data_IF_617491709602
#
_entry.id   IF_617491709602
#
_cell.length_a   1.000
_cell.length_b   1.000
_cell.length_c   1.000
_cell.angle_alpha   90.00
_cell.angle_beta   90.00
_cell.angle_gamma   90.00
#
_symmetry.space_group_name_H-M   'P 1'
#
loop_
_entity.id
_entity.type
_entity.pdbx_description
1 polymer ?
#
# COMPACT_ATOMS: atom_id res chain seq x y z
N UNK A 1 -23.74 53.24 -21.47
CA UNK A 1 -22.81 52.87 -21.16
C UNK A 1 -22.21 52.51 -19.67
N UNK A 2 -22.46 51.44 -19.99
CA UNK A 2 -22.48 50.55 -18.94
C UNK A 2 -22.46 49.66 -19.72
N UNK A 3 -22.24 48.55 -18.86
CA UNK A 3 -21.40 47.76 -19.09
C UNK A 3 -22.08 46.57 -18.20
N UNK A 4 -22.82 45.75 -18.45
CA UNK A 4 -23.38 44.87 -17.47
C UNK A 4 -22.07 43.78 -17.24
N UNK A 5 -21.62 44.19 -16.58
CA UNK A 5 -20.58 42.96 -16.37
C UNK A 5 -21.16 42.20 -15.67
N UNK A 6 -21.64 41.10 -15.72
CA UNK A 6 -22.38 40.35 -15.51
C UNK A 6 -21.81 39.23 -15.96
N UNK A 7 -20.82 38.66 -15.75
CA UNK A 7 -20.90 37.49 -16.19
C UNK A 7 -20.00 37.06 -14.96
N UNK A 8 -20.04 37.07 -14.09
CA UNK A 8 -20.08 35.74 -13.36
C UNK A 8 -20.55 34.62 -13.60
N UNK A 9 -20.10 34.28 -14.57
CA UNK A 9 -19.95 32.67 -14.23
C UNK A 9 -19.51 32.17 -13.25
N UNK A 10 -19.77 31.94 -12.02
CA UNK A 10 -19.29 31.28 -11.75
C UNK A 10 -19.69 29.74 -12.34
N UNK A 11 -18.61 29.18 -12.30
CA UNK A 11 -18.43 27.99 -12.61
C UNK A 11 -18.10 27.07 -11.25
N UNK A 12 -19.09 27.10 -10.78
CA UNK A 12 -19.13 26.30 -9.49
C UNK A 12 -18.68 24.73 -10.50
N UNK A 13 -17.06 24.38 -9.93
CA UNK A 13 -16.72 23.10 -9.88
C UNK A 13 -17.11 22.69 -9.23
N UNK A 14 -18.43 21.85 -9.72
CA UNK A 14 -18.65 20.64 -8.43
C UNK A 14 -17.52 20.03 -9.35
N UNK A 15 -16.26 19.97 -8.39
CA UNK A 15 -15.85 18.55 -7.94
C UNK A 15 -16.85 17.54 -7.21
N UNK A 16 -17.31 17.09 -7.91
CA UNK A 16 -18.07 15.92 -7.35
C UNK A 16 -16.60 15.32 -6.71
N UNK A 17 -16.14 15.35 -5.78
CA UNK A 17 -15.68 14.85 -5.31
C UNK A 17 -16.30 13.00 -4.59
N UNK A 18 -16.54 12.15 -6.07
CA UNK A 18 -16.96 10.37 -5.79
C UNK A 18 -15.86 10.54 -4.86
N UNK A 19 -15.93 10.56 -3.19
CA UNK A 19 -15.26 10.31 -2.68
C UNK A 19 -15.96 8.76 -2.39
N UNK A 20 -14.84 8.19 -3.69
CA UNK A 20 -15.67 6.17 -3.32
C UNK A 20 -14.93 5.62 -2.02
N UNK A 21 -15.76 5.55 -1.23
CA UNK A 21 -15.35 5.57 -0.02
C UNK A 21 -14.74 3.65 0.17
N UNK A 22 -13.22 3.91 0.53
CA UNK A 22 -12.48 2.54 0.01
C UNK A 22 -13.36 1.67 1.15
N UNK A 23 -13.99 0.80 0.43
CA UNK A 23 -14.43 -0.46 1.06
C UNK A 23 -13.27 -0.38 2.20
N UNK A 24 -13.63 -0.95 3.19
CA UNK A 24 -13.18 -0.92 4.71
C UNK A 24 -11.11 -1.28 4.23
N UNK A 25 -10.80 -0.91 5.11
CA UNK A 25 -9.12 -1.00 5.90
C UNK A 25 -8.84 -2.61 5.72
N UNK A 26 -9.31 -3.53 4.82
CA UNK A 26 -9.02 -4.37 5.14
C UNK A 26 -7.99 -4.93 3.76
N UNK A 27 -7.05 -5.69 4.50
CA UNK A 27 -5.89 -5.76 3.88
C UNK A 27 -6.32 -6.17 1.93
N UNK A 28 -6.36 -5.31 1.04
CA UNK A 28 -6.27 -5.90 -0.30
C UNK A 28 -5.01 -6.51 -0.61
N UNK A 29 -5.52 -7.54 -1.38
CA UNK A 29 -4.34 -8.12 -1.74
C UNK A 29 -4.14 -7.67 -3.19
N UNK A 30 -4.83 -6.56 -3.27
CA UNK A 30 -4.59 -6.11 -5.00
C UNK A 30 -3.32 -5.12 -4.63
N UNK A 31 -2.16 -5.94 -5.85
CA UNK A 31 -1.50 -4.76 -5.59
C UNK A 31 -1.30 -3.17 -5.97
N UNK A 32 -2.33 -3.10 -6.70
CA UNK A 32 -2.29 -2.01 -7.10
C UNK A 32 -3.17 -0.54 -6.17
N UNK A 33 -4.18 -1.35 -5.13
CA UNK A 33 -4.65 -0.73 -3.99
C UNK A 33 -3.33 -0.48 -2.79
N UNK A 34 -2.35 -1.47 -3.04
CA UNK A 34 -0.98 -1.18 -2.27
C UNK A 34 -0.37 -0.83 -2.47
N UNK A 35 0.22 -0.38 -3.59
CA UNK A 35 0.96 0.65 -3.65
C UNK A 35 0.58 1.91 -4.15
N UNK A 36 -0.94 2.28 -4.09
CA UNK A 36 -1.10 3.69 -3.69
C UNK A 36 -0.88 3.99 -2.64
N UNK A 37 -1.09 3.39 -1.69
CA UNK A 37 -1.30 3.15 -0.25
C UNK A 37 0.15 3.97 0.16
N UNK A 38 1.06 2.87 -0.10
CA UNK A 38 2.62 3.20 -0.36
C UNK A 38 3.09 4.37 -0.89
N UNK A 39 2.74 4.81 -2.04
CA UNK A 39 2.52 5.97 -2.71
C UNK A 39 2.39 6.88 -1.73
N UNK A 40 1.48 7.16 -0.85
CA UNK A 40 1.01 8.33 -0.01
C UNK A 40 2.04 8.30 1.08
N UNK A 41 2.19 7.33 1.83
CA UNK A 41 3.05 7.00 2.77
C UNK A 41 4.42 7.55 2.56
N UNK A 42 5.06 7.54 1.36
CA UNK A 42 6.30 7.28 1.34
C UNK A 42 6.20 8.52 0.15
N UNK A 43 5.99 9.05 -0.39
CA UNK A 43 5.51 10.33 -1.20
C UNK A 43 6.39 9.66 -2.68
N UNK A 44 5.93 8.67 -3.28
CA UNK A 44 6.63 8.09 -4.29
C UNK A 44 6.64 8.99 -5.66
N UNK A 45 7.30 8.82 -6.55
CA UNK A 45 7.21 9.84 -7.91
C UNK A 45 6.36 8.57 -8.65
N UNK A 46 5.92 9.35 -10.16
CA UNK A 46 4.88 8.68 -10.94
C UNK A 46 6.37 7.18 -11.41
N UNK A 47 7.56 7.54 -11.79
CA UNK A 47 8.42 6.41 -11.89
C UNK A 47 8.55 5.43 -11.02
N UNK A 48 8.94 5.86 -9.46
CA UNK A 48 9.09 4.77 -8.73
C UNK A 48 7.40 3.71 -8.39
N UNK A 49 6.37 4.54 -8.52
CA UNK A 49 5.43 4.00 -8.80
C UNK A 49 5.37 2.58 -9.82
N UNK A 50 5.26 2.94 -10.90
CA UNK A 50 5.89 2.12 -12.13
C UNK A 50 6.43 1.06 -11.97
N UNK A 51 7.95 1.07 -11.31
CA UNK A 51 9.28 0.40 -10.88
C UNK A 51 8.40 -0.46 -9.85
N UNK A 52 7.76 -0.13 -8.67
CA UNK A 52 7.47 -0.69 -7.90
C UNK A 52 6.10 -1.86 -8.45
N UNK A 53 5.73 -1.36 -9.00
CA UNK A 53 4.33 -2.52 -9.03
C UNK A 53 4.71 -3.57 -9.86
N UNK A 54 5.57 -4.18 -10.16
CA UNK A 54 5.75 -5.42 -10.76
C UNK A 54 6.38 -6.35 -9.44
N UNK A 55 6.50 -5.57 -8.64
CA UNK A 55 8.02 -6.19 -7.55
C UNK A 55 6.67 -6.86 -6.63
N UNK A 56 5.55 -5.88 -6.11
CA UNK A 56 4.10 -6.00 -5.50
C UNK A 56 3.25 -6.76 -5.73
N UNK A 57 3.76 -6.98 -7.49
CA UNK A 57 2.62 -7.85 -8.19
C UNK A 57 3.22 -9.57 -7.74
N UNK A 58 4.23 -9.13 -8.20
CA UNK A 58 4.85 -10.40 -7.68
C UNK A 58 4.92 -11.03 -5.99
N UNK A 59 4.97 -10.41 -5.15
CA UNK A 59 5.40 -10.36 -3.77
C UNK A 59 3.94 -10.95 -3.09
N UNK A 60 2.95 -10.55 -3.54
CA UNK A 60 1.25 -10.17 -3.19
C UNK A 60 0.61 -11.48 -2.73
N UNK A 61 0.76 -12.63 -4.19
CA UNK A 61 0.71 -13.46 -3.89
C UNK A 61 1.09 -14.51 -3.15
N UNK A 62 2.57 -14.51 -2.88
CA UNK A 62 3.32 -15.25 -2.13
C UNK A 62 2.94 -14.84 -0.64
N UNK A 63 2.83 -13.76 -0.45
CA UNK A 63 2.32 -12.96 1.06
C UNK A 63 1.06 -13.16 1.55
N UNK A 64 -0.06 -13.67 0.89
CA UNK A 64 -1.15 -13.61 0.73
C UNK A 64 -1.25 -15.24 1.09
N UNK A 65 -0.77 -16.20 0.14
CA UNK A 65 -0.39 -18.03 0.59
C UNK A 65 -0.13 -17.71 1.88
N UNK A 66 0.84 -17.17 2.15
CA UNK A 66 1.47 -17.45 3.64
C UNK A 66 0.49 -16.91 5.30
N UNK A 67 0.01 -15.56 4.89
CA UNK A 67 -1.10 -15.36 5.63
C UNK A 67 -2.51 -16.12 5.92
N UNK A 68 -2.70 -16.68 4.87
CA UNK A 68 -3.86 -17.42 4.85
C UNK A 68 -3.85 -19.03 4.87
N UNK A 69 -2.70 -19.40 5.27
CA UNK A 69 -1.87 -20.98 5.68
C UNK A 69 -2.33 -21.18 6.83
N UNK A 70 -3.03 -21.03 7.53
CA UNK A 70 -4.02 -21.86 8.97
C UNK A 70 -2.53 -22.48 9.88
N UNK A 71 -2.35 -23.48 8.75
CA UNK A 71 -0.87 -24.82 9.38
C UNK A 71 -0.02 -24.19 9.89
N UNK A 72 0.88 -22.67 9.45
CA UNK A 72 2.04 -22.51 9.77
C UNK A 72 1.69 -21.57 11.39
N UNK A 73 2.42 -21.98 12.25
CA UNK A 73 2.27 -21.37 13.61
C UNK A 73 3.46 -19.31 13.14
N UNK A 74 2.59 -18.43 14.17
CA UNK A 74 3.27 -17.58 13.72
C UNK A 74 4.54 -16.86 13.45
N UNK A 75 5.34 -17.87 14.57
CA UNK A 75 6.87 -17.72 14.10
C UNK A 75 7.37 -17.48 12.74
N UNK A 76 6.82 -19.17 12.11
CA UNK A 76 7.19 -19.34 10.60
C UNK A 76 6.72 -18.23 9.46
N UNK A 77 4.91 -17.88 9.99
CA UNK A 77 5.03 -16.71 9.00
C UNK A 77 6.11 -15.83 9.06
N UNK A 78 6.21 -15.33 10.03
CA UNK A 78 6.88 -13.82 10.38
C UNK A 78 8.20 -13.95 9.47
N UNK A 79 8.75 -15.14 9.35
CA UNK A 79 10.16 -16.03 8.73
C UNK A 79 9.93 -16.09 7.30
N UNK A 80 9.05 -16.21 6.86
CA UNK A 80 8.44 -16.12 5.27
C UNK A 80 7.97 -15.38 4.83
N UNK A 81 7.24 -14.44 5.79
CA UNK A 81 7.18 -13.18 4.98
C UNK A 81 8.30 -12.31 4.79
N UNK A 82 9.74 -12.15 6.06
CA UNK A 82 10.33 -11.70 5.94
C UNK A 82 11.37 -12.23 4.47
N UNK A 83 11.34 -13.39 4.61
CA UNK A 83 12.28 -13.90 3.48
C UNK A 83 11.83 -13.51 2.02
N UNK A 84 10.37 -13.21 1.80
CA UNK A 84 9.65 -12.57 0.94
C UNK A 84 10.00 -11.29 0.58
N UNK A 85 9.86 -10.22 1.58
CA UNK A 85 10.57 -9.26 1.25
C UNK A 85 12.39 -8.94 1.58
N UNK A 86 13.09 -9.93 2.10
CA UNK A 86 14.68 -9.82 1.72
C UNK A 86 14.71 -10.14 0.26
N UNK A 87 13.96 -11.15 -0.60
CA UNK A 87 14.35 -11.46 -2.28
C UNK A 87 13.94 -10.15 -2.61
N UNK A 88 12.97 -9.19 -1.96
CA UNK A 88 13.05 -8.13 -3.76
C UNK A 88 13.71 -6.40 -2.82
N UNK A 89 14.71 -6.64 -1.49
CA UNK A 89 15.14 -5.66 -0.79
C UNK A 89 16.37 -4.99 -1.97
N UNK A 90 17.17 -5.85 -2.84
CA UNK A 90 17.85 -5.20 -3.39
C UNK A 90 17.38 -4.45 -4.31
N UNK A 91 16.44 -4.69 -5.00
CA UNK A 91 15.03 -4.09 -6.43
C UNK A 91 14.81 -3.11 -6.11
N UNK A 92 14.14 -2.85 -4.07
CA UNK A 92 13.37 -1.59 -3.39
C UNK A 92 14.89 -0.73 -3.40
N UNK A 93 15.47 -1.51 -3.02
CA UNK A 93 17.14 -0.36 -2.87
C UNK A 93 17.38 0.48 -3.88
N UNK A 94 17.13 0.23 -4.92
CA UNK A 94 17.43 0.55 -6.19
C UNK A 94 16.49 1.70 -6.70
N UNK A 95 14.90 1.37 -6.39
CA UNK A 95 14.00 2.39 -6.50
C UNK A 95 13.83 3.35 -5.88
N UNK A 96 14.15 3.22 -5.03
CA UNK A 96 13.78 3.67 -3.50
C UNK A 96 14.88 4.57 -2.80
N UNK A 97 14.48 6.05 -2.30
CA UNK A 97 15.68 6.54 -1.46
C UNK A 97 15.94 5.64 -0.29
N UNK A 98 17.50 5.66 0.19
CA UNK A 98 17.45 5.31 2.03
C UNK A 98 16.29 5.39 2.58
N UNK A 99 15.63 6.79 2.96
CA UNK A 99 14.66 7.36 3.98
C UNK A 99 13.47 6.58 3.18
N UNK A 100 12.37 5.75 1.85
CA UNK A 100 11.83 5.55 1.49
C UNK A 100 12.36 3.98 1.96
N UNK A 101 12.84 3.68 2.09
CA UNK A 101 13.67 2.04 1.49
C UNK A 101 13.16 1.83 3.39
N UNK A 102 13.87 2.91 4.27
CA UNK A 102 13.87 2.85 5.94
C UNK A 102 12.07 2.59 6.21
N UNK A 103 11.69 3.47 5.66
CA UNK A 103 10.13 3.88 6.03
C UNK A 103 9.51 2.23 5.50
N UNK A 104 9.68 1.76 3.93
CA UNK A 104 8.63 0.95 3.64
C UNK A 104 9.55 -0.20 4.71
N UNK A 105 10.33 -0.50 5.22
CA UNK A 105 10.63 -1.46 6.53
C UNK A 105 9.92 -1.39 7.62
N UNK A 106 9.93 -0.35 8.36
CA UNK A 106 8.87 -0.17 9.54
C UNK A 106 7.49 -0.48 8.45
N UNK A 107 6.83 -0.18 7.71
CA UNK A 107 5.35 0.00 7.11
C UNK A 107 5.53 -1.89 7.69
N UNK A 108 6.34 -2.68 6.73
CA UNK A 108 5.83 -4.22 6.26
C UNK A 108 6.15 -4.70 7.90
N UNK A 109 7.39 -4.43 8.50
CA UNK A 109 6.80 -5.25 10.28
C UNK A 109 6.27 -4.86 10.88
N UNK A 110 5.20 -3.20 10.77
CA UNK A 110 4.27 -3.63 11.21
C UNK A 110 3.16 -4.22 10.69
N UNK A 111 2.92 -4.23 9.21
CA UNK A 111 1.83 -5.19 8.34
C UNK A 111 2.08 -6.72 9.01
N UNK A 112 3.62 -6.63 9.43
CA UNK A 112 3.92 -8.34 10.22
C UNK A 112 3.53 -8.33 11.14
N UNK A 113 2.94 -7.76 11.96
CA UNK A 113 3.10 -7.84 13.72
C UNK A 113 1.24 -7.52 13.29
N UNK A 114 0.80 -7.01 12.77
CA UNK A 114 -0.53 -7.05 12.79
C UNK A 114 -1.33 -8.50 12.01
N UNK A 115 -0.99 -8.52 11.20
CA UNK A 115 -1.57 -10.34 10.86
C UNK A 115 -0.97 -10.99 11.71
N UNK A 116 -0.01 -11.43 12.37
CA UNK A 116 -0.20 -12.14 13.74
C UNK A 116 -1.00 -11.59 14.57
N UNK A 117 -0.89 -10.49 15.17
CA UNK A 117 -1.82 -10.35 15.96
C UNK A 117 -3.53 -10.24 15.67
N UNK A 118 -3.54 -10.12 14.68
CA UNK A 118 -5.15 -10.42 14.42
C UNK A 118 -5.70 -11.96 14.49
N UNK A 119 -4.75 -13.13 13.84
CA UNK A 119 -4.97 -13.95 14.18
C UNK A 119 -4.91 -14.80 15.40
N UNK A 120 -4.14 -13.98 16.72
CA UNK A 120 -4.21 -14.06 17.48
C UNK A 120 -5.84 -13.66 18.29
N UNK A 121 -6.35 -13.34 18.30
CA UNK A 121 -7.51 -11.84 18.44
C UNK A 121 -8.74 -13.21 17.75
N UNK A 122 -8.40 -13.80 16.74
CA UNK A 122 -9.02 -14.37 15.76
C UNK A 122 -10.01 -15.81 16.44
N UNK A 123 -8.47 -16.55 17.06
CA UNK A 123 -8.16 -17.78 17.18
C UNK A 123 -8.42 -18.12 17.99
N UNK A 124 -9.12 -17.27 19.04
CA UNK A 124 -9.36 -17.77 20.74
C UNK A 124 -9.77 -19.08 20.68
#
# INVERSE_FOLDING_TARGET
MRKPFTLLTSVACLFAFLTLAPAAPGQTTDPAAKLQALSQQLKLTPEQEAKLLPILKEEGPKIEAIKNNSSLPPMQKMRQLRVIHNESAPQLQKILSPAQYQQLQTIREQDIKKAIAKKRAGGG
#
